data_IF_761381438625
#
_entry.id   IF_761381438625
#
_cell.length_a   1.000
_cell.length_b   1.000
_cell.length_c   1.000
_cell.angle_alpha   90.00
_cell.angle_beta   90.00
_cell.angle_gamma   90.00
#
_symmetry.space_group_name_H-M   'P 1'
#
loop_
_entity.id
_entity.type
_entity.pdbx_description
1 polymer ?
#
# COMPACT_ATOMS: atom_id res chain seq x y z
N UNK A 1 -10.27 -4.52 -81.58
CA UNK A 1 -9.20 -4.82 -81.56
C UNK A 1 -8.22 -4.61 -80.20
N UNK A 2 -8.50 -5.91 -79.12
CA UNK A 2 -7.74 -6.20 -78.31
C UNK A 2 -7.88 -7.58 -77.84
N UNK A 3 -7.13 -8.05 -77.21
CA UNK A 3 -6.67 -9.94 -77.23
C UNK A 3 -6.86 -10.27 -75.85
N UNK A 4 -7.46 -11.79 -76.28
CA UNK A 4 -7.63 -12.79 -75.35
C UNK A 4 -6.62 -12.90 -74.20
N UNK A 5 -7.02 -13.59 -73.09
CA UNK A 5 -6.25 -14.12 -72.66
C UNK A 5 -7.75 -15.31 -71.29
N UNK A 6 -8.06 -16.38 -71.23
CA UNK A 6 -8.15 -17.39 -70.54
C UNK A 6 -7.50 -17.88 -69.62
N UNK A 7 -8.07 -17.77 -68.40
CA UNK A 7 -7.38 -18.80 -67.54
C UNK A 7 -8.73 -19.53 -66.81
N UNK A 8 -8.74 -20.22 -67.02
CA UNK A 8 -9.66 -21.52 -65.93
C UNK A 8 -8.55 -22.22 -65.33
N UNK A 9 -8.83 -22.03 -63.59
CA UNK A 9 -8.88 -22.67 -62.67
C UNK A 9 -9.80 -23.03 -61.63
N UNK A 10 -10.05 -23.79 -61.92
CA UNK A 10 -11.61 -24.52 -60.91
C UNK A 10 -10.55 -24.90 -59.76
N UNK A 11 -10.87 -24.77 -58.64
CA UNK A 11 -10.51 -25.29 -57.53
C UNK A 11 -11.43 -25.38 -56.51
N UNK A 12 -12.05 -26.43 -56.09
CA UNK A 12 -13.04 -26.84 -54.91
C UNK A 12 -12.29 -26.90 -53.29
N UNK A 13 -12.42 -25.94 -52.79
CA UNK A 13 -12.15 -26.54 -51.38
C UNK A 13 -12.85 -25.83 -50.44
N UNK A 14 -13.94 -26.35 -49.39
CA UNK A 14 -14.03 -26.87 -48.10
C UNK A 14 -14.22 -26.03 -47.61
N UNK A 15 -15.38 -25.73 -47.35
CA UNK A 15 -16.35 -24.53 -45.79
C UNK A 15 -15.77 -24.64 -44.73
N UNK A 16 -15.02 -23.57 -44.13
CA UNK A 16 -14.92 -23.44 -42.38
C UNK A 16 -15.39 -22.26 -42.00
N UNK A 17 -16.51 -22.42 -41.97
CA UNK A 17 -17.04 -21.56 -40.54
C UNK A 17 -16.31 -21.22 -39.30
N UNK A 18 -15.36 -20.46 -39.00
CA UNK A 18 -15.34 -19.58 -38.11
C UNK A 18 -16.14 -18.80 -37.25
N UNK A 19 -17.09 -18.97 -36.98
CA UNK A 19 -17.52 -17.96 -35.56
C UNK A 19 -15.89 -17.48 -34.21
N UNK A 20 -16.00 -16.59 -33.68
CA UNK A 20 -15.06 -16.49 -32.05
C UNK A 20 -14.09 -16.08 -32.08
N UNK A 21 -14.02 -14.69 -31.79
CA UNK A 21 -14.05 -14.03 -30.61
C UNK A 21 -13.63 -12.51 -31.10
N UNK A 22 -14.11 -11.56 -30.79
CA UNK A 22 -13.63 -9.84 -30.06
C UNK A 22 -13.12 -10.05 -28.76
N UNK A 23 -12.32 -10.61 -28.12
CA UNK A 23 -11.64 -10.97 -27.12
C UNK A 23 -11.04 -8.89 -27.06
N UNK A 24 -11.71 -8.29 -27.31
CA UNK A 24 -11.25 -7.20 -26.34
C UNK A 24 -11.12 -6.79 -24.99
N UNK A 25 -10.11 -8.11 -24.33
CA UNK A 25 -9.67 -7.92 -22.66
C UNK A 25 -9.21 -6.59 -22.70
N UNK A 26 -10.67 -5.88 -22.16
CA UNK A 26 -10.43 -4.25 -21.60
C UNK A 26 -10.23 -4.76 -20.38
N UNK A 27 -8.73 -5.31 -20.04
CA UNK A 27 -8.06 -5.04 -18.91
C UNK A 27 -7.45 -4.13 -18.30
N UNK A 28 -8.81 -2.84 -17.96
CA UNK A 28 -8.12 -1.71 -17.50
C UNK A 28 -7.87 -2.21 -16.12
N UNK A 29 -6.08 -2.01 -16.04
CA UNK A 29 -5.84 -2.30 -14.53
C UNK A 29 -6.65 -1.70 -13.89
N UNK A 30 -7.47 -3.05 -12.47
CA UNK A 30 -8.75 -1.80 -11.22
C UNK A 30 -7.63 -0.92 -10.77
N UNK A 31 -7.58 0.06 -11.00
CA UNK A 31 -7.17 1.60 -10.35
C UNK A 31 -7.36 1.41 -9.19
N UNK A 32 -6.44 1.99 -8.12
CA UNK A 32 -7.04 2.36 -6.54
C UNK A 32 -7.33 3.84 -6.61
N UNK A 33 -8.70 3.58 -5.91
CA UNK A 33 -9.71 4.97 -5.93
C UNK A 33 -8.50 5.84 -5.10
N UNK A 34 -8.60 7.10 -5.71
CA UNK A 34 -7.96 8.33 -4.61
C UNK A 34 -7.90 8.26 -3.07
N UNK A 35 -9.99 8.38 -2.68
CA UNK A 35 -10.17 8.42 -1.21
C UNK A 35 -9.66 6.85 -0.66
N UNK A 36 -9.84 6.22 -1.43
CA UNK A 36 -9.57 4.53 -0.36
C UNK A 36 -8.09 4.75 -0.13
N UNK A 37 -7.00 5.87 -0.87
CA UNK A 37 -5.46 5.57 -0.51
C UNK A 37 -5.39 6.40 0.48
N UNK A 38 -6.01 7.68 0.63
CA UNK A 38 -5.82 8.27 1.38
C UNK A 38 -6.50 8.18 2.73
N UNK A 39 -7.65 7.48 2.85
CA UNK A 39 -8.58 6.97 4.16
C UNK A 39 -7.38 5.57 4.53
N UNK A 40 -6.83 5.30 3.91
CA UNK A 40 -6.03 3.27 4.13
C UNK A 40 -4.95 4.29 4.57
N UNK A 41 -3.85 4.78 4.11
CA UNK A 41 -2.55 5.72 3.99
C UNK A 41 -2.95 6.21 5.45
N UNK A 42 -3.85 7.32 5.63
CA UNK A 42 -4.09 8.47 7.13
C UNK A 42 -3.81 6.89 8.45
N UNK A 43 -5.03 6.11 8.11
CA UNK A 43 -5.40 5.76 9.42
C UNK A 43 -4.62 4.82 9.32
N UNK A 44 -3.82 3.72 8.64
CA UNK A 44 -2.57 2.83 9.08
C UNK A 44 -1.03 4.21 9.85
N UNK A 45 -1.23 5.58 8.98
CA UNK A 45 -0.50 6.12 9.69
C UNK A 45 -0.76 6.84 11.31
N UNK A 46 -1.99 7.21 11.56
CA UNK A 46 -2.02 7.50 13.03
C UNK A 46 -2.45 6.18 13.53
N UNK A 47 -2.28 4.92 12.93
CA UNK A 47 -2.01 4.08 14.19
C UNK A 47 -0.25 3.53 14.27
N UNK A 48 0.36 3.93 13.39
CA UNK A 48 2.38 3.79 13.67
C UNK A 48 2.25 5.09 14.58
N UNK A 49 2.50 6.10 14.52
CA UNK A 49 2.03 7.06 15.34
C UNK A 49 1.84 6.50 16.87
N UNK A 50 0.55 5.81 16.62
CA UNK A 50 -0.29 5.99 18.41
C UNK A 50 0.49 4.36 19.13
N UNK A 51 1.18 3.37 18.14
CA UNK A 51 1.62 2.51 18.58
C UNK A 51 3.23 2.93 18.90
N UNK A 52 3.70 3.82 18.31
CA UNK A 52 5.03 4.69 18.42
C UNK A 52 5.02 5.07 19.74
N UNK A 53 3.98 6.39 19.92
CA UNK A 53 3.90 6.54 21.13
C UNK A 53 3.75 5.35 22.46
N UNK A 54 3.33 4.18 22.29
CA UNK A 54 2.76 3.19 23.49
C UNK A 54 4.05 2.26 23.47
N UNK A 55 5.63 2.39 22.23
CA UNK A 55 6.28 1.32 22.54
C UNK A 55 7.52 2.63 23.31
N UNK A 56 7.31 4.19 23.22
CA UNK A 56 8.27 4.56 24.11
C UNK A 56 8.03 4.62 25.68
N UNK A 57 6.57 4.97 25.43
CA UNK A 57 6.04 4.51 27.28
C UNK A 57 6.03 3.31 27.88
N UNK A 58 6.02 2.44 27.28
CA UNK A 58 5.55 1.02 27.80
C UNK A 58 6.42 -0.13 27.50
N UNK A 59 7.91 0.08 26.23
CA UNK A 59 8.78 -1.01 25.68
C UNK A 59 9.45 -0.71 26.90
N UNK A 60 10.23 -2.19 27.40
CA UNK A 60 11.28 -1.96 28.34
C UNK A 60 12.69 -2.04 27.36
N UNK A 61 12.60 -2.86 26.30
CA UNK A 61 13.69 -2.94 25.68
C UNK A 61 14.20 -1.23 25.21
N UNK A 62 15.58 -0.81 25.11
CA UNK A 62 15.82 0.19 24.37
C UNK A 62 15.55 0.08 23.20
N UNK A 63 15.86 -0.69 22.42
CA UNK A 63 15.28 -0.77 20.57
C UNK A 63 14.20 -0.76 19.91
N UNK A 64 12.96 -0.81 21.40
CA UNK A 64 11.76 -1.12 21.22
C UNK A 64 11.34 0.95 21.28
N UNK A 65 11.86 1.19 22.06
CA UNK A 65 11.57 2.51 22.44
C UNK A 65 12.54 3.23 21.70
N UNK A 66 13.22 3.20 21.03
CA UNK A 66 13.83 4.14 20.12
C UNK A 66 13.09 4.07 18.50
N UNK A 67 12.82 2.82 18.56
CA UNK A 67 12.01 2.35 17.12
C UNK A 67 10.61 3.22 17.09
N UNK A 68 9.71 3.12 18.45
CA UNK A 68 8.84 3.72 18.69
C UNK A 68 8.77 5.29 18.63
N UNK A 69 9.85 5.75 18.76
CA UNK A 69 10.71 7.26 18.57
C UNK A 69 10.62 7.71 17.00
N UNK A 70 11.48 6.79 16.35
CA UNK A 70 11.10 6.91 15.02
C UNK A 70 10.00 6.94 14.48
N UNK A 71 9.23 6.07 14.88
CA UNK A 71 7.82 6.06 14.23
C UNK A 71 6.90 7.34 14.23
N UNK A 72 6.83 7.76 15.39
CA UNK A 72 6.07 8.94 15.77
C UNK A 72 6.72 10.16 15.18
N UNK A 73 8.06 10.49 14.90
CA UNK A 73 8.84 11.71 14.37
C UNK A 73 8.21 11.54 12.65
N UNK A 74 8.61 10.14 12.12
CA UNK A 74 8.58 10.17 10.57
C UNK A 74 7.17 9.67 10.15
N UNK A 75 6.41 9.34 10.40
CA UNK A 75 5.09 8.88 10.60
C UNK A 75 3.71 10.69 11.07
N UNK A 76 4.74 11.28 11.91
CA UNK A 76 4.01 12.98 12.24
C UNK A 76 4.36 13.42 10.98
N UNK A 77 5.54 13.96 10.82
CA UNK A 77 5.76 14.60 9.22
C UNK A 77 4.60 13.40 7.57
N UNK A 78 5.35 12.67 7.73
CA UNK A 78 4.20 11.62 6.82
C UNK A 78 2.66 12.21 7.02
N UNK A 79 1.77 12.02 7.75
CA UNK A 79 0.82 12.65 8.10
C UNK A 79 0.17 14.12 7.78
N UNK A 80 1.10 15.34 7.86
CA UNK A 80 1.04 16.67 8.04
C UNK A 80 0.82 16.62 6.41
N UNK A 81 2.21 15.92 5.77
CA UNK A 81 1.59 16.05 4.23
C UNK A 81 0.88 15.62 4.05
N UNK A 82 0.31 14.43 4.35
CA UNK A 82 -0.87 13.93 3.55
C UNK A 82 -2.06 14.47 3.85
N UNK A 83 -2.49 15.33 5.15
CA UNK A 83 -3.26 15.86 5.23
C UNK A 83 -3.25 17.81 4.53
N UNK A 84 -2.00 17.89 4.30
CA UNK A 84 -2.25 19.34 3.41
C UNK A 84 -2.63 18.54 1.76
N UNK A 85 -2.32 17.47 1.36
CA UNK A 85 -2.23 17.18 0.20
C UNK A 85 -4.19 17.11 0.16
N UNK A 86 -4.85 16.67 0.79
CA UNK A 86 -5.64 16.16 1.01
C UNK A 86 -6.50 17.06 1.15
N UNK A 87 -6.67 18.20 1.97
CA UNK A 87 -7.13 19.65 1.95
C UNK A 87 -7.03 20.42 0.26
N UNK A 88 -5.98 20.31 -0.12
CA UNK A 88 -5.58 21.13 -1.76
C UNK A 88 -6.48 20.05 -2.51
N UNK A 89 -6.15 18.78 -2.42
CA UNK A 89 -7.31 18.09 -3.89
C UNK A 89 -8.66 17.77 -3.31
N UNK A 90 -9.29 18.13 -2.52
CA UNK A 90 -10.23 17.68 -1.57
C UNK A 90 -10.69 16.49 -1.51
N UNK A 91 -9.35 15.94 -0.84
CA UNK A 91 -10.22 14.24 0.18
C UNK A 91 -10.34 14.69 1.19
N UNK A 92 -11.22 13.57 2.35
CA UNK A 92 -11.62 13.40 3.35
C UNK A 92 -10.58 12.47 4.44
N UNK A 93 -9.89 13.29 5.15
CA UNK A 93 -9.00 11.98 6.59
C UNK A 93 -9.96 12.03 7.43
N UNK A 94 -10.30 10.80 7.28
CA UNK A 94 -11.04 9.65 8.59
C UNK A 94 -10.66 10.56 9.91
N UNK A 95 -11.30 10.93 10.96
CA UNK A 95 -10.71 11.21 12.18
C UNK A 95 -10.64 10.00 12.72
N UNK A 96 -11.49 8.97 12.67
CA UNK A 96 -11.07 7.35 13.08
C UNK A 96 -9.95 6.44 12.83
N UNK A 97 -9.64 5.63 13.18
CA UNK A 97 -8.90 4.19 13.17
C UNK A 97 -10.01 3.57 12.37
N UNK A 98 -9.82 2.55 10.80
CA UNK A 98 -9.80 1.29 10.63
C UNK A 98 -10.16 0.57 11.78
N UNK A 99 -11.34 -0.34 11.72
CA UNK A 99 -11.41 -1.35 12.58
C UNK A 99 -9.69 -2.70 13.20
N UNK A 100 -9.36 -2.71 11.76
CA UNK A 100 -8.38 -3.42 11.63
C UNK A 100 -7.27 -3.14 12.68
N UNK A 101 -6.96 -1.34 12.38
CA UNK A 101 -5.48 -0.95 13.21
C UNK A 101 -6.01 -0.32 14.45
N UNK A 102 -7.82 -0.16 14.67
CA UNK A 102 -8.04 -0.22 16.17
C UNK A 102 -7.79 -1.43 16.57
N UNK A 103 -8.15 -2.43 16.19
CA UNK A 103 -8.29 -3.80 16.85
C UNK A 103 -6.43 -4.14 17.15
N UNK A 104 -5.53 -3.46 16.28
CA UNK A 104 -4.11 -3.85 16.54
C UNK A 104 -3.50 -3.01 17.92
N UNK A 105 -4.27 -1.83 18.01
CA UNK A 105 -3.87 -0.85 19.22
C UNK A 105 -4.50 -1.03 20.16
N UNK A 106 -5.29 -1.96 20.28
CA UNK A 106 -6.43 -2.64 21.37
C UNK A 106 -5.63 -3.71 21.90
N UNK A 107 -5.05 -4.65 21.01
CA UNK A 107 -4.10 -5.71 21.32
C UNK A 107 -2.75 -5.29 22.11
N UNK A 108 -2.22 -3.87 21.51
CA UNK A 108 -0.97 -3.64 22.14
C UNK A 108 -1.40 -2.75 23.88
N UNK A 109 -2.39 -2.24 23.99
CA UNK A 109 -2.68 -1.26 24.89
C UNK A 109 -2.61 -1.87 26.19
N UNK A 110 -2.84 -3.29 26.93
CA UNK A 110 -3.43 -3.88 28.17
C UNK A 110 -1.47 -4.41 28.53
N UNK A 111 -0.87 -4.40 27.39
CA UNK A 111 0.65 -4.91 27.61
C UNK A 111 1.12 -3.93 28.08
N UNK A 112 2.47 -4.57 28.80
CA UNK A 112 3.58 -3.82 29.22
C UNK A 112 4.93 -4.67 29.23
N UNK A 113 6.27 -3.91 29.18
CA UNK A 113 7.45 -4.57 29.17
C UNK A 113 7.71 -5.78 28.14
N UNK A 114 7.86 -6.98 28.43
CA UNK A 114 8.67 -7.60 27.23
C UNK A 114 7.35 -8.32 26.68
N UNK A 115 6.43 -8.29 26.94
CA UNK A 115 5.35 -8.84 26.52
C UNK A 115 4.50 -7.79 25.61
N UNK A 116 4.64 -6.81 25.96
CA UNK A 116 4.22 -5.69 24.94
C UNK A 116 5.60 -5.36 23.97
N UNK A 117 6.52 -5.38 24.12
CA UNK A 117 7.83 -5.11 22.89
C UNK A 117 7.55 -6.79 22.01
N UNK A 118 6.99 -7.82 22.02
CA UNK A 118 6.87 -8.76 21.32
C UNK A 118 5.65 -8.90 20.64
N UNK A 119 4.65 -8.16 20.98
CA UNK A 119 3.31 -7.99 20.35
C UNK A 119 3.55 -6.88 19.56
N UNK A 120 4.47 -5.72 20.12
CA UNK A 120 4.69 -4.56 18.91
C UNK A 120 5.56 -4.86 17.79
N UNK A 121 6.66 -5.78 18.03
CA UNK A 121 7.47 -5.78 17.51
C UNK A 121 6.71 -6.40 15.82
N UNK A 122 6.06 -7.37 16.26
CA UNK A 122 5.41 -8.49 15.44
C UNK A 122 3.97 -7.58 14.08
N UNK A 123 3.67 -6.90 15.59
CA UNK A 123 2.52 -6.13 14.56
C UNK A 123 3.40 -4.62 13.74
N UNK A 124 4.26 -4.52 14.19
CA UNK A 124 5.10 -3.13 12.89
C UNK A 124 5.41 -3.85 11.97
N UNK A 125 6.29 -5.62 11.84
CA UNK A 125 6.42 -5.86 10.71
C UNK A 125 5.15 -6.08 9.75
N UNK A 126 4.12 -6.17 10.08
CA UNK A 126 3.01 -6.71 9.33
C UNK A 126 2.76 -5.50 8.96
N UNK A 127 2.00 -4.30 9.67
CA UNK A 127 1.77 -2.70 9.23
C UNK A 127 2.57 -2.41 8.33
N UNK A 128 3.60 -2.29 8.53
CA UNK A 128 5.00 -1.88 7.22
C UNK A 128 4.62 -2.67 6.13
N UNK A 129 4.73 -4.08 6.32
CA UNK A 129 4.49 -4.87 5.28
C UNK A 129 2.98 -4.37 4.11
N UNK A 130 2.05 -4.18 4.36
CA UNK A 130 1.02 -3.96 4.52
C UNK A 130 1.38 -2.58 3.40
N UNK A 131 1.88 -1.33 4.32
CA UNK A 131 2.07 0.05 3.94
C UNK A 131 2.99 -0.25 2.75
N UNK A 132 4.22 -1.12 2.53
CA UNK A 132 5.62 -0.82 1.53
C UNK A 132 4.38 -1.51 0.30
N UNK A 133 3.15 -2.65 0.67
CA UNK A 133 2.53 -3.17 -0.63
C UNK A 133 1.49 -1.78 -0.95
N UNK A 134 0.75 -0.71 0.10
CA UNK A 134 -0.14 0.01 -0.01
C UNK A 134 0.78 0.92 -1.53
N UNK A 135 1.92 1.25 -1.07
CA UNK A 135 2.47 2.47 -1.69
C UNK A 135 2.95 2.19 -2.66
N UNK A 136 3.70 0.95 -2.55
CA UNK A 136 4.14 0.42 -4.47
C UNK A 136 3.10 0.14 -5.39
N UNK A 137 1.76 0.27 -4.77
CA UNK A 137 0.86 0.09 -5.79
C UNK A 137 0.31 1.20 -6.23
N UNK A 138 0.39 1.95 -5.15
CA UNK A 138 -0.51 3.57 -5.16
C UNK A 138 0.55 4.52 -6.07
N UNK A 139 1.75 4.13 -5.90
CA UNK A 139 3.07 4.83 -6.84
C UNK A 139 3.16 4.33 -8.47
N UNK A 140 2.50 3.01 -8.71
CA UNK A 140 2.61 2.44 -9.81
C UNK A 140 1.66 3.23 -11.24
N UNK A 141 2.42 3.08 -12.18
CA UNK A 141 1.73 3.88 -13.63
C UNK A 141 0.00 3.35 -13.37
N UNK A 142 -0.29 2.47 -13.64
CA UNK A 142 -1.58 2.16 -12.82
C UNK A 142 -2.39 2.29 -11.64
N UNK A 143 -1.53 2.78 -10.56
CA UNK A 143 -1.94 3.19 -9.18
C UNK A 143 -3.14 4.24 -8.83
N UNK A 144 -2.78 4.82 -8.21
CA UNK A 144 -3.73 5.96 -7.65
C UNK A 144 -3.66 6.69 -8.52
N UNK A 145 -4.90 7.49 -9.27
CA UNK A 145 -5.25 8.58 -10.22
C UNK A 145 -4.84 9.86 -9.67
N UNK A 146 -4.82 10.65 -8.77
CA UNK A 146 -4.63 11.53 -8.44
C UNK A 146 -3.00 11.67 -8.56
N UNK A 147 -2.48 12.65 -9.33
CA UNK A 147 -0.76 12.59 -9.59
C UNK A 147 0.10 12.94 -8.42
N UNK A 148 -0.35 14.21 -7.39
CA UNK A 148 -0.08 14.13 -5.88
C UNK A 148 -0.04 13.23 -5.21
N UNK A 149 -0.75 12.41 -5.12
CA UNK A 149 -1.05 11.18 -4.00
C UNK A 149 -0.17 10.14 -4.76
N UNK A 150 0.29 9.73 -6.29
CA UNK A 150 1.37 9.49 -6.48
C UNK A 150 2.72 9.46 -6.85
N UNK A 151 2.82 11.01 -6.51
CA UNK A 151 4.26 11.30 -6.25
C UNK A 151 4.39 10.85 -5.34
N UNK A 152 3.39 11.64 -3.95
CA UNK A 152 3.48 11.14 -2.48
C UNK A 152 4.08 9.98 -2.29
N UNK A 153 3.26 9.21 -2.98
CA UNK A 153 3.05 7.50 -2.69
C UNK A 153 4.73 6.99 -3.04
N UNK A 154 5.09 7.41 -4.07
CA UNK A 154 6.79 7.32 -4.93
C UNK A 154 7.70 7.84 -3.81
N UNK A 155 7.49 9.17 -2.92
CA UNK A 155 8.13 9.56 -2.09
C UNK A 155 9.05 8.86 -0.67
N UNK A 156 7.29 8.91 -0.14
CA UNK A 156 7.52 7.51 1.39
C UNK A 156 7.78 6.44 0.86
N UNK A 157 7.64 5.61 0.02
CA UNK A 157 8.13 3.98 -0.60
C UNK A 157 9.47 3.91 0.10
N UNK A 158 10.65 4.45 -0.22
CA UNK A 158 12.21 4.04 0.26
C UNK A 158 11.91 4.34 1.87
N UNK A 159 11.35 5.04 2.61
CA UNK A 159 11.18 5.01 3.88
C UNK A 159 10.90 4.49 4.24
N UNK A 160 9.03 3.45 4.03
CA UNK A 160 8.49 2.60 4.08
C UNK A 160 9.23 1.28 4.51
N UNK A 161 10.41 1.21 3.27
CA UNK A 161 10.96 0.17 3.10
C UNK A 161 11.90 0.08 4.29
N UNK A 162 13.04 1.31 4.62
CA UNK A 162 13.33 0.91 5.34
C UNK A 162 12.90 0.73 6.93
N UNK A 163 12.30 1.21 7.07
CA UNK A 163 11.56 0.86 8.43
C UNK A 163 11.10 -0.33 8.39
N UNK A 164 10.28 -1.06 7.65
CA UNK A 164 9.77 -2.42 7.16
C UNK A 164 11.27 -3.24 7.71
N UNK A 165 12.78 -2.87 7.30
CA UNK A 165 13.97 -3.37 7.39
C UNK A 165 13.59 -3.38 8.86
N UNK A 166 14.14 -2.53 9.13
CA UNK A 166 14.06 -1.98 10.83
C UNK A 166 13.25 -2.98 12.00
N UNK A 167 11.71 -2.55 11.34
CA UNK A 167 11.17 -3.96 12.24
C UNK A 167 11.10 -5.17 12.57
N UNK A 168 11.62 -5.97 10.86
CA UNK A 168 12.06 -6.75 11.17
C UNK A 168 13.01 -7.34 11.64
N UNK A 169 14.17 -6.73 11.79
CA UNK A 169 15.74 -6.24 12.59
C UNK A 169 14.97 -7.06 13.91
N UNK A 170 14.20 -5.43 14.80
CA UNK A 170 13.53 -5.75 15.27
C UNK A 170 12.97 -6.65 16.36
N UNK A 171 12.31 -7.56 15.32
CA UNK A 171 11.47 -8.34 15.73
C UNK A 171 12.15 -9.62 15.65
N UNK A 172 13.03 -9.49 14.98
CA UNK A 172 14.36 -10.82 15.11
C UNK A 172 14.98 -10.74 16.85
N UNK A 173 15.41 -9.77 16.81
CA UNK A 173 16.03 -9.38 18.36
C UNK A 173 15.10 -9.80 19.20
N UNK A 174 13.90 -9.48 19.02
CA UNK A 174 12.93 -9.26 20.94
C UNK A 174 12.03 -10.81 20.55
N UNK A 175 11.76 -11.12 19.48
CA UNK A 175 11.54 -12.46 19.22
C UNK A 175 12.28 -13.65 18.63
N UNK A 176 13.45 -14.00 19.06
CA UNK A 176 14.50 -14.92 18.92
C UNK A 176 13.72 -16.23 18.72
#
# INVERSE_FOLDING_TARGET
MKKYLIFAFVYLTISHFVLSCSDDDDTNPVMMDNQTFVSTAASSNQFEIMAGAQAVEKGSAEAVRSYGEHMVNDHGKAGEELKAIAETQGFTVPMELAAKEKANLDQLTPLTGEAFDKAFAQIMVKSHEEAVLLFSEAASQSGVPNSALRTWANEKLPTLEAHLEDAKALNTQINP
#
